data_IF_504876241918
#
_entry.id   IF_504876241918
#
_cell.length_a   1.000
_cell.length_b   1.000
_cell.length_c   1.000
_cell.angle_alpha   90.00
_cell.angle_beta   90.00
_cell.angle_gamma   90.00
#
_symmetry.space_group_name_H-M   'P 1'
#
loop_
_entity.id
_entity.type
_entity.pdbx_description
1 polymer ?
#
# COMPACT_ATOMS: atom_id res chain seq x y z
N UNK A 1 28.48 32.62 3.83
CA UNK A 1 27.85 31.65 4.68
C UNK A 1 28.14 30.90 4.06
N UNK A 2 28.92 29.61 4.82
CA UNK A 2 28.94 28.17 4.17
C UNK A 2 27.74 27.92 4.28
N UNK A 3 27.88 27.18 2.52
CA UNK A 3 26.52 26.10 2.40
C UNK A 3 26.68 24.61 3.55
N UNK A 4 25.78 25.15 3.90
CA UNK A 4 25.11 23.70 5.27
C UNK A 4 25.37 22.32 3.77
N UNK A 5 26.46 21.64 4.66
CA UNK A 5 26.47 19.92 3.93
C UNK A 5 25.46 19.32 3.17
N UNK A 6 24.72 19.59 2.65
CA UNK A 6 23.43 19.52 1.61
C UNK A 6 23.65 17.56 2.55
N UNK A 7 22.91 17.14 3.43
CA UNK A 7 22.82 15.75 3.81
C UNK A 7 22.25 15.08 2.88
N UNK A 8 23.13 13.87 1.97
CA UNK A 8 22.63 13.06 1.30
C UNK A 8 21.87 12.68 1.14
N UNK A 9 20.35 12.83 0.72
CA UNK A 9 19.02 12.31 0.85
C UNK A 9 18.98 10.85 -0.26
N UNK A 10 19.25 9.95 0.11
CA UNK A 10 19.29 9.02 -0.98
C UNK A 10 17.33 9.09 -1.73
N UNK A 11 16.49 9.06 -1.06
CA UNK A 11 15.39 8.93 -1.44
C UNK A 11 14.59 10.29 -2.58
N UNK A 12 15.60 11.37 -2.38
CA UNK A 12 15.46 12.06 -2.95
C UNK A 12 15.25 11.97 -4.85
N UNK A 13 14.04 12.91 -5.13
CA UNK A 13 13.56 12.64 -6.25
C UNK A 13 12.86 10.71 -6.85
N UNK A 14 13.07 10.10 -5.77
CA UNK A 14 12.29 8.70 -6.10
C UNK A 14 11.04 8.90 -5.91
N UNK A 15 10.19 7.57 -6.34
CA UNK A 15 8.73 7.95 -6.82
C UNK A 15 8.26 6.44 -6.13
N UNK A 16 7.03 6.75 -5.58
CA UNK A 16 7.01 5.67 -4.51
C UNK A 16 5.32 5.35 -4.63
N UNK A 17 4.95 4.03 -4.78
CA UNK A 17 3.37 3.90 -4.98
C UNK A 17 2.92 2.81 -3.30
N UNK A 18 1.73 3.42 -2.71
CA UNK A 18 1.11 3.55 -1.98
C UNK A 18 -0.08 2.50 -2.06
N UNK A 19 0.29 1.51 -1.61
CA UNK A 19 -0.63 -0.22 -2.04
C UNK A 19 -1.35 -0.47 -0.70
N UNK A 20 -2.84 -0.56 -0.60
CA UNK A 20 -3.17 -1.24 0.55
C UNK A 20 -5.09 -1.05 -0.10
N UNK A 21 -5.75 -1.59 0.85
CA UNK A 21 -7.12 -1.81 0.82
C UNK A 21 -7.87 -0.42 0.48
N UNK A 22 -9.08 -0.29 -0.48
CA UNK A 22 -9.53 0.79 -0.49
C UNK A 22 -11.18 0.47 -0.40
N UNK A 23 -11.65 -0.62 -1.10
CA UNK A 23 -12.67 -0.95 -1.15
C UNK A 23 -13.37 -1.65 -0.01
N UNK A 24 -12.95 -2.48 0.37
CA UNK A 24 -13.80 -3.29 1.83
C UNK A 24 -13.33 -2.84 3.36
N UNK A 25 -12.39 -1.55 3.02
CA UNK A 25 -12.70 -0.61 4.21
C UNK A 25 -13.66 -0.06 4.86
N UNK A 26 -13.55 0.25 6.26
CA UNK A 26 -14.90 0.55 6.92
C UNK A 26 -15.63 1.95 6.36
N UNK A 27 -15.08 2.61 5.70
CA UNK A 27 -15.39 3.85 5.52
C UNK A 27 -14.72 4.33 3.96
N UNK A 28 -14.58 4.38 2.97
CA UNK A 28 -13.96 4.70 2.07
C UNK A 28 -13.83 6.32 1.83
N UNK A 29 -14.76 7.14 2.53
CA UNK A 29 -14.39 8.35 2.53
C UNK A 29 -13.16 8.94 4.17
N UNK A 30 -13.59 8.15 5.25
CA UNK A 30 -12.54 8.03 6.04
C UNK A 30 -11.63 7.77 6.03
N UNK A 31 -10.81 6.80 5.02
CA UNK A 31 -10.31 6.30 4.75
C UNK A 31 -9.55 7.25 3.39
N UNK A 32 -10.01 8.05 2.44
CA UNK A 32 -9.18 9.03 1.77
C UNK A 32 -8.93 10.13 2.42
N UNK A 33 -9.89 10.28 3.27
CA UNK A 33 -9.21 11.69 4.22
C UNK A 33 -8.38 11.58 5.40
N UNK A 34 -8.34 10.44 5.93
CA UNK A 34 -8.17 10.21 7.29
C UNK A 34 -6.92 9.36 7.39
N UNK A 35 -7.11 9.10 6.44
CA UNK A 35 -5.92 7.25 5.96
C UNK A 35 -4.36 7.52 6.27
N UNK A 36 -4.07 5.91 6.67
CA UNK A 36 -2.51 6.03 6.64
C UNK A 36 -1.33 6.85 5.46
N UNK A 37 -2.13 6.87 4.03
CA UNK A 37 -2.21 7.37 2.98
C UNK A 37 -1.13 8.70 3.21
N UNK A 38 -2.05 8.93 3.59
CA UNK A 38 -2.17 10.87 3.83
C UNK A 38 -0.71 11.27 4.77
N UNK A 39 -0.70 10.66 5.70
CA UNK A 39 0.77 10.91 7.06
C UNK A 39 1.69 10.37 6.35
N UNK A 40 1.77 8.93 5.56
CA UNK A 40 2.74 8.45 4.85
C UNK A 40 3.30 8.97 3.98
N UNK A 41 2.11 9.91 2.94
CA UNK A 41 2.95 10.79 1.82
C UNK A 41 3.51 12.07 2.36
N UNK A 42 3.10 12.61 3.04
CA UNK A 42 3.09 13.66 4.07
C UNK A 42 4.92 13.07 4.48
N UNK A 43 5.17 12.29 5.40
CA UNK A 43 6.83 11.51 5.40
C UNK A 43 7.48 11.52 4.40
N UNK A 44 7.25 10.52 3.57
CA UNK A 44 8.06 10.86 2.33
C UNK A 44 7.93 12.08 1.36
N UNK A 45 7.07 12.96 1.08
CA UNK A 45 7.43 14.37 0.26
C UNK A 45 8.35 15.46 1.48
N UNK A 46 8.48 15.27 2.44
CA UNK A 46 9.82 15.65 3.47
C UNK A 46 10.56 15.15 2.71
N UNK A 47 11.09 13.99 2.47
CA UNK A 47 12.28 13.69 1.85
C UNK A 47 12.26 13.89 0.41
N UNK A 48 11.59 14.51 -0.24
CA UNK A 48 11.72 14.75 -1.66
C UNK A 48 10.86 13.20 -2.75
N UNK A 49 10.41 12.63 -2.05
CA UNK A 49 9.86 11.63 -2.64
C UNK A 49 8.60 12.09 -3.13
N UNK A 50 8.21 11.56 -4.77
CA UNK A 50 7.38 11.77 -5.59
C UNK A 50 6.19 10.71 -4.81
N UNK A 51 5.13 10.83 -4.24
CA UNK A 51 3.88 9.77 -4.12
C UNK A 51 2.89 9.55 -5.01
N UNK A 52 2.88 8.19 -5.19
CA UNK A 52 1.45 8.06 -6.15
C UNK A 52 0.69 7.26 -4.87
N UNK A 53 -0.34 8.04 -4.81
CA UNK A 53 -1.65 7.27 -3.98
C UNK A 53 -2.73 7.15 -5.01
N UNK A 54 -3.56 6.66 -4.72
CA UNK A 54 -4.50 5.64 -6.03
C UNK A 54 -5.62 6.45 -5.27
N UNK A 55 -5.68 7.09 -4.08
CA UNK A 55 -7.03 7.98 -3.81
C UNK A 55 -6.96 9.35 -4.66
N UNK A 56 -5.48 9.64 -5.22
CA UNK A 56 -5.24 11.23 -5.50
C UNK A 56 -4.08 10.86 -6.52
N UNK A 57 -4.85 10.29 -7.76
CA UNK A 57 -4.14 10.24 -9.30
C UNK A 57 -3.77 11.29 -9.70
N UNK A 58 -2.69 11.34 -10.41
CA UNK A 58 -1.97 12.55 -11.12
C UNK A 58 -2.83 12.98 -12.50
N UNK A 59 -3.12 13.83 -12.76
CA UNK A 59 -3.34 14.03 -14.36
C UNK A 59 -2.31 13.56 -15.03
N UNK A 60 -2.83 12.62 -16.59
CA UNK A 60 -2.61 12.08 -17.51
C UNK A 60 -2.33 13.21 -18.65
N UNK A 61 -0.99 13.69 -18.90
CA UNK A 61 -0.94 14.61 -20.18
C UNK A 61 -1.63 13.67 -21.35
N UNK A 62 -2.73 14.72 -21.53
CA UNK A 62 -3.48 15.09 -23.09
C UNK A 62 -4.72 13.67 -22.92
N UNK A 63 -4.82 13.45 -21.82
CA UNK A 63 -6.29 12.47 -21.27
C UNK A 63 -6.69 13.09 -19.95
N UNK A 64 -7.90 13.63 -20.64
CA UNK A 64 -8.73 14.47 -19.38
C UNK A 64 -9.33 13.12 -18.25
N UNK A 65 -9.43 13.79 -17.12
CA UNK A 65 -10.24 12.59 -16.11
C UNK A 65 -9.93 11.56 -15.93
N UNK A 66 -8.82 10.92 -16.61
CA UNK A 66 -8.46 9.54 -17.26
C UNK A 66 -8.18 8.56 -15.68
N UNK A 67 -9.12 7.96 -15.61
CA UNK A 67 -8.92 6.88 -14.19
C UNK A 67 -9.43 6.85 -13.04
N UNK A 68 -9.94 8.38 -12.70
CA UNK A 68 -10.73 9.17 -11.79
C UNK A 68 -11.91 8.47 -11.65
N UNK A 69 -11.65 7.99 -9.98
CA UNK A 69 -12.63 7.02 -9.89
C UNK A 69 -13.87 8.68 -8.93
N UNK A 70 -15.13 8.17 -9.52
CA UNK A 70 -16.12 8.60 -9.08
C UNK A 70 -16.72 7.31 -8.36
N UNK A 71 -17.75 7.72 -6.87
CA UNK A 71 -18.83 6.66 -6.10
C UNK A 71 -19.66 5.93 -6.73
N UNK A 72 -20.32 6.91 -7.71
CA UNK A 72 -21.22 6.88 -8.51
C UNK A 72 -20.93 5.68 -10.00
N UNK A 73 -19.90 5.71 -10.71
CA UNK A 73 -19.19 4.60 -11.68
C UNK A 73 -19.38 3.35 -11.21
N UNK A 74 -19.03 2.95 -9.94
CA UNK A 74 -18.46 1.52 -9.32
C UNK A 74 -19.70 0.80 -9.21
N UNK A 75 -21.01 1.71 -8.22
CA UNK A 75 -22.37 1.04 -8.40
C UNK A 75 -23.25 0.90 -9.47
N UNK A 76 -22.97 1.90 -10.65
CA UNK A 76 -23.58 1.39 -12.08
C UNK A 76 -23.06 0.43 -12.57
N UNK A 77 -21.53 0.31 -12.10
CA UNK A 77 -21.37 -1.14 -12.83
C UNK A 77 -21.69 -2.29 -12.05
N UNK A 78 -21.73 -2.52 -10.88
CA UNK A 78 -21.95 -3.92 -10.55
C UNK A 78 -23.31 -3.51 -10.79
N UNK A 79 -24.32 -2.30 -11.21
CA UNK A 79 -26.17 -2.74 -11.45
C UNK A 79 -26.01 -3.42 -12.50
N UNK A 80 -25.13 -3.21 -13.62
CA UNK A 80 -25.08 -3.67 -15.35
C UNK A 80 -24.71 -5.25 -15.02
N UNK A 81 -24.04 -5.40 -14.41
CA UNK A 81 -23.29 -6.28 -14.66
C UNK A 81 -24.20 -7.81 -14.63
N UNK A 82 -23.69 -8.98 -15.38
CA UNK A 82 -24.92 -10.04 -15.67
C UNK A 82 -23.73 -11.36 -16.26
N UNK A 83 -24.55 -12.48 -15.74
CA UNK A 83 -23.75 -13.73 -16.09
C UNK A 83 -24.72 -14.10 -16.91
N UNK A 84 -25.93 -13.62 -17.84
CA UNK A 84 -26.36 -14.34 -18.72
C UNK A 84 -25.35 -14.34 -20.69
N UNK A 85 -25.92 -15.70 -20.75
CA UNK A 85 -25.01 -16.01 -22.29
C UNK A 85 -25.99 -14.96 -23.42
N UNK A 86 -25.03 -15.27 -24.45
CA UNK A 86 -25.76 -14.47 -25.79
C UNK A 86 -24.91 -13.29 -25.90
N UNK A 87 -25.34 -12.20 -26.84
CA UNK A 87 -24.81 -10.99 -27.61
C UNK A 87 -25.20 -10.29 -26.43
N UNK A 88 -26.42 -10.10 -25.57
CA UNK A 88 -26.53 -8.89 -24.63
C UNK A 88 -25.92 -9.06 -23.96
N UNK A 89 -26.09 -10.72 -23.18
CA UNK A 89 -24.58 -10.20 -21.68
C UNK A 89 -23.23 -9.81 -21.87
N UNK A 90 -22.76 -10.52 -23.50
CA UNK A 90 -21.76 -9.86 -24.20
C UNK A 90 -21.15 -8.48 -23.33
N UNK A 91 -22.22 -7.91 -24.30
CA UNK A 91 -22.08 -6.01 -24.70
C UNK A 91 -22.15 -5.65 -22.83
N UNK A 92 -22.87 -6.44 -22.25
CA UNK A 92 -22.88 -5.63 -20.45
C UNK A 92 -21.81 -5.71 -19.80
N UNK A 93 -20.85 -7.00 -20.24
CA UNK A 93 -19.93 -7.49 -19.69
C UNK A 93 -18.66 -6.33 -19.94
N UNK A 94 -18.35 -6.86 -21.54
CA UNK A 94 -17.84 -5.86 -22.09
C UNK A 94 -17.84 -4.31 -22.07
N UNK A 95 -18.77 -4.05 -21.79
CA UNK A 95 -19.00 -2.17 -21.67
C UNK A 95 -18.52 -2.26 -19.95
N UNK A 96 -19.11 -3.21 -18.79
CA UNK A 96 -18.29 -2.91 -17.59
C UNK A 96 -16.51 -3.07 -17.49
N UNK A 97 -16.29 -4.02 -18.00
CA UNK A 97 -14.60 -4.15 -18.11
C UNK A 97 -14.29 -2.82 -18.97
N UNK A 98 -14.65 -2.35 -19.63
CA UNK A 98 -14.06 -0.88 -20.32
C UNK A 98 -14.36 0.18 -19.08
N UNK A 99 -15.70 0.19 -18.59
CA UNK A 99 -15.34 1.21 -17.46
C UNK A 99 -14.39 1.57 -16.43
N UNK A 100 -14.56 0.35 -16.13
CA UNK A 100 -13.10 -0.15 -14.84
C UNK A 100 -11.87 -0.12 -15.75
N UNK A 101 -11.53 -0.71 -16.71
CA UNK A 101 -10.19 -0.58 -17.40
C UNK A 101 -9.37 0.56 -16.93
N UNK A 102 -9.95 1.78 -17.32
CA UNK A 102 -9.01 3.43 -16.88
C UNK A 102 -8.39 3.62 -15.41
N UNK A 103 -9.36 3.30 -14.69
CA UNK A 103 -8.83 2.75 -12.75
C UNK A 103 -8.12 2.06 -12.69
N UNK A 104 -7.94 0.64 -13.39
CA UNK A 104 -6.95 -0.35 -13.37
C UNK A 104 -5.88 0.36 -13.83
N UNK A 105 -5.95 0.45 -15.31
CA UNK A 105 -4.38 0.54 -15.96
C UNK A 105 -3.72 2.07 -15.38
N UNK A 106 -4.56 3.01 -14.98
CA UNK A 106 -3.84 3.81 -14.09
C UNK A 106 -2.71 3.91 -13.04
N UNK A 107 -3.53 2.83 -12.38
CA UNK A 107 -3.01 2.33 -10.92
C UNK A 107 -1.86 1.83 -10.95
N UNK A 108 -1.79 0.55 -12.19
CA UNK A 108 -0.80 -0.33 -12.52
C UNK A 108 0.18 0.45 -12.95
N UNK A 109 -0.18 1.52 -14.47
CA UNK A 109 0.95 2.36 -14.50
C UNK A 109 1.70 3.22 -13.35
N UNK A 110 1.30 3.69 -12.58
CA UNK A 110 1.54 4.10 -11.52
C UNK A 110 2.70 3.06 -10.39
N UNK A 111 2.42 1.85 -10.05
CA UNK A 111 2.98 0.71 -10.08
C UNK A 111 4.46 0.46 -10.75
N UNK A 112 4.41 0.58 -12.07
CA UNK A 112 5.66 0.37 -12.93
C UNK A 112 6.23 1.72 -13.51
N UNK A 113 5.78 2.99 -12.76
CA UNK A 113 6.44 4.28 -12.51
C UNK A 113 7.47 4.24 -11.74
N UNK A 114 6.98 3.29 -10.47
CA UNK A 114 7.41 3.95 -9.00
C UNK A 114 8.70 3.23 -8.78
N UNK A 115 9.74 3.69 -8.18
CA UNK A 115 10.80 3.13 -7.99
C UNK A 115 10.95 1.94 -6.76
N UNK A 116 9.78 2.16 -5.72
CA UNK A 116 9.79 0.90 -4.90
C UNK A 116 8.32 1.21 -4.47
N UNK A 117 7.94 0.12 -3.71
CA UNK A 117 5.72 0.59 -3.51
C UNK A 117 6.03 0.32 -1.50
N UNK A 118 4.93 0.85 -0.81
CA UNK A 118 4.78 0.39 0.28
C UNK A 118 3.11 -0.05 0.54
N UNK A 119 3.43 -0.93 1.24
CA UNK A 119 2.43 -1.97 0.57
C UNK A 119 1.40 -2.51 2.02
N UNK A 120 0.29 -1.92 2.60
CA UNK A 120 -0.37 -1.98 3.84
C UNK A 120 -1.52 -3.05 3.49
N UNK A 121 -1.30 -4.64 4.40
CA UNK A 121 -1.74 -5.44 4.12
C UNK A 121 -2.38 -6.17 5.23
N UNK A 122 -3.55 -5.40 6.00
CA UNK A 122 -3.85 -6.06 7.42
C UNK A 122 -4.97 -7.59 6.56
N UNK A 123 -4.42 -8.41 7.60
CA UNK A 123 -5.10 -9.61 6.93
C UNK A 123 -6.49 -10.14 7.10
N UNK A 124 -7.83 -9.20 7.72
CA UNK A 124 -8.53 -9.23 7.50
C UNK A 124 -9.57 -8.41 6.83
N UNK A 125 -8.79 -7.37 5.66
CA UNK A 125 -9.30 -6.72 4.91
C UNK A 125 -9.28 -7.65 3.37
N UNK A 126 -10.23 -7.74 2.64
CA UNK A 126 -10.15 -8.23 1.33
C UNK A 126 -9.82 -7.64 0.22
N UNK A 127 -8.91 -7.30 -0.42
CA UNK A 127 -8.10 -6.52 -1.47
C UNK A 127 -7.54 -7.81 -2.58
N UNK A 128 -7.84 -6.85 -3.77
CA UNK A 128 -7.30 -8.05 -5.08
C UNK A 128 -6.81 -6.99 -5.74
N UNK A 129 -6.74 -5.33 -5.67
CA UNK A 129 -5.10 -4.83 -6.13
C UNK A 129 -4.37 -4.59 -5.56
N UNK A 130 -4.37 -4.83 -3.91
CA UNK A 130 -3.06 -4.88 -3.30
C UNK A 130 -2.53 -6.22 -4.07
N UNK A 131 -2.88 -7.36 -3.83
CA UNK A 131 -1.94 -8.03 -4.36
C UNK A 131 -1.48 -8.60 -6.44
N UNK A 132 -2.01 -7.64 -6.92
CA UNK A 132 -2.04 -7.38 -8.02
C UNK A 132 -0.55 -6.67 -8.19
N UNK A 133 -1.00 -5.57 -7.65
CA UNK A 133 0.34 -4.02 -7.67
C UNK A 133 1.23 -4.85 -6.72
N UNK A 134 1.26 -5.94 -6.15
CA UNK A 134 2.88 -6.16 -5.43
C UNK A 134 3.04 -7.17 -6.11
N UNK A 135 2.40 -8.04 -6.82
CA UNK A 135 3.05 -9.44 -7.69
C UNK A 135 3.56 -8.59 -9.17
N UNK A 136 3.17 -7.29 -9.62
CA UNK A 136 3.69 -6.20 -10.21
C UNK A 136 4.80 -5.73 -10.28
N UNK A 137 4.82 -5.17 -9.15
CA UNK A 137 6.05 -4.66 -8.69
C UNK A 137 7.11 -5.77 -8.42
N UNK A 138 6.85 -7.00 -7.74
CA UNK A 138 7.88 -7.74 -8.20
C UNK A 138 8.72 -8.30 -8.86
N UNK A 139 7.65 -8.52 -10.10
CA UNK A 139 8.12 -9.03 -11.45
C UNK A 139 9.04 -8.22 -11.54
N UNK A 140 9.05 -6.87 -11.82
CA UNK A 140 9.86 -5.88 -12.04
C UNK A 140 10.56 -5.49 -11.38
N UNK A 141 11.29 -6.29 -10.16
CA UNK A 141 12.63 -6.22 -9.33
C UNK A 141 12.57 -5.11 -8.35
N UNK A 142 11.72 -4.47 -7.93
CA UNK A 142 11.14 -3.26 -7.57
C UNK A 142 11.30 -4.00 -6.15
N UNK A 143 11.75 -3.14 -4.99
CA UNK A 143 11.83 -3.29 -3.46
C UNK A 143 9.96 -2.68 -2.99
N UNK A 144 9.40 -4.54 -2.14
CA UNK A 144 8.11 -3.63 -1.60
C UNK A 144 8.42 -4.09 -0.34
N UNK A 145 7.85 -2.59 -0.05
CA UNK A 145 8.15 -2.53 1.90
C UNK A 145 6.49 -2.91 2.31
N UNK A 146 5.85 -4.21 2.96
CA UNK A 146 4.80 -4.69 3.66
C UNK A 146 4.94 -4.49 4.64
N UNK A 147 3.77 -3.95 4.73
CA UNK A 147 3.16 -3.63 6.02
C UNK A 147 1.82 -4.53 6.47
N UNK A 148 2.12 -5.76 7.59
CA UNK A 148 0.85 -6.58 7.91
C UNK A 148 0.81 -6.09 9.51
N UNK A 149 -0.37 -5.63 10.14
CA UNK A 149 -0.53 -5.31 11.16
C UNK A 149 -0.65 -6.11 12.24
N UNK A 150 -1.02 -6.12 13.54
CA UNK A 150 -1.62 -7.27 14.42
C UNK A 150 -3.03 -7.53 13.71
N UNK A 151 -4.07 -8.28 13.46
CA UNK A 151 -5.51 -8.15 13.65
C UNK A 151 -6.09 -8.62 15.06
N UNK A 152 -6.88 -8.33 15.65
CA UNK A 152 -7.87 -8.94 16.48
C UNK A 152 -9.23 -8.26 16.70
N UNK A 153 -10.15 -8.65 17.23
CA UNK A 153 -11.87 -8.33 16.73
C UNK A 153 -11.69 -7.81 18.91
N UNK A 154 -11.46 -7.27 19.09
CA UNK A 154 -12.06 -6.51 20.86
C UNK A 154 -13.58 -6.41 20.91
N UNK A 155 -14.26 -5.97 20.13
CA UNK A 155 -15.92 -5.67 20.06
C UNK A 155 -16.52 -6.98 19.80
N UNK A 156 -15.61 -7.91 18.94
CA UNK A 156 -16.24 -9.22 18.49
C UNK A 156 -16.40 -9.92 20.11
N UNK A 157 -15.09 -10.08 20.53
CA UNK A 157 -14.50 -10.75 22.39
C UNK A 157 -16.11 -9.64 23.31
N UNK A 158 -16.04 -8.82 23.37
CA UNK A 158 -17.40 -7.96 24.35
C UNK A 158 -18.60 -8.75 23.97
N UNK A 159 -19.03 -8.94 22.48
CA UNK A 159 -20.25 -9.30 21.87
C UNK A 159 -20.50 -10.64 22.32
N UNK A 160 -19.40 -11.71 21.95
CA UNK A 160 -19.60 -13.32 22.44
C UNK A 160 -19.86 -13.17 24.19
N UNK A 161 -18.78 -12.31 25.38
CA UNK A 161 -19.22 -12.02 26.70
C UNK A 161 -20.62 -11.67 27.09
N UNK A 162 -21.04 -11.25 25.98
CA UNK A 162 -22.37 -9.89 26.30
C UNK A 162 -23.48 -11.15 26.06
N UNK A 163 -23.62 -11.99 25.35
CA UNK A 163 -24.58 -12.99 24.73
C UNK A 163 -24.30 -14.48 25.37
N UNK A 164 -23.47 -14.65 26.50
CA UNK A 164 -23.28 -15.85 26.97
C UNK A 164 -24.21 -16.47 27.77
N UNK A 165 -25.37 -15.44 28.19
CA UNK A 165 -26.64 -16.00 28.87
C UNK A 165 -27.71 -15.50 28.13
N UNK A 166 -27.51 -15.76 26.63
CA UNK A 166 -28.39 -15.42 25.54
C UNK A 166 -28.45 -17.04 24.32
N UNK A 167 -29.36 -17.88 24.62
CA UNK A 167 -28.35 -18.88 23.31
C UNK A 167 -29.00 -18.73 21.95
N UNK A 168 -30.49 -17.93 22.07
CA UNK A 168 -30.57 -17.76 20.74
C UNK A 168 -29.49 -16.77 19.68
N UNK A 169 -29.23 -15.68 20.22
CA UNK A 169 -28.56 -14.54 19.97
C UNK A 169 -26.54 -15.29 19.70
N UNK A 170 -26.70 -15.78 20.93
CA UNK A 170 -24.90 -16.72 20.98
C UNK A 170 -25.12 -17.54 19.56
N UNK A 171 -25.97 -18.53 19.22
CA UNK A 171 -26.45 -19.20 18.30
C UNK A 171 -25.87 -18.08 16.46
N UNK A 172 -26.80 -17.34 16.86
CA UNK A 172 -26.76 -16.53 15.71
C UNK A 172 -25.56 -15.34 15.30
N UNK A 173 -24.73 -16.06 16.63
CA UNK A 173 -23.22 -15.24 16.68
C UNK A 173 -22.41 -15.95 15.67
N UNK A 174 -22.17 -17.52 16.50
CA UNK A 174 -21.97 -18.75 15.78
C UNK A 174 -21.78 -18.81 14.41
N UNK A 175 -23.30 -18.72 13.78
CA UNK A 175 -23.53 -18.51 12.22
C UNK A 175 -23.20 -17.59 11.70
N UNK A 176 -22.69 -16.61 12.33
CA UNK A 176 -22.09 -15.24 11.25
C UNK A 176 -20.74 -15.41 11.62
N UNK A 177 -20.18 -16.04 12.60
CA UNK A 177 -18.87 -16.44 12.77
C UNK A 177 -18.36 -17.20 11.73
N UNK A 178 -19.53 -18.44 11.35
CA UNK A 178 -18.92 -19.23 9.85
C UNK A 178 -19.36 -18.44 8.73
N UNK A 179 -20.09 -17.78 8.43
CA UNK A 179 -20.51 -17.24 7.11
C UNK A 179 -19.63 -15.79 6.68
N UNK A 180 -18.55 -14.93 7.99
CA UNK A 180 -17.77 -14.27 7.19
C UNK A 180 -16.73 -14.83 7.65
N UNK A 181 -15.59 -14.32 7.03
CA UNK A 181 -14.21 -15.08 7.28
C UNK A 181 -13.49 -13.99 8.58
N UNK A 182 -13.80 -14.37 9.58
CA UNK A 182 -13.57 -13.53 10.97
C UNK A 182 -12.14 -14.34 11.26
N UNK A 183 -11.13 -14.27 11.24
CA UNK A 183 -9.92 -14.58 11.19
C UNK A 183 -8.55 -13.70 12.29
N UNK A 184 -8.53 -13.41 12.98
CA UNK A 184 -7.47 -13.15 14.23
C UNK A 184 -5.99 -13.43 13.79
N UNK A 185 -5.09 -12.33 14.03
CA UNK A 185 -3.57 -12.74 13.46
C UNK A 185 -2.89 -12.06 14.73
N UNK A 186 -2.97 -12.04 15.97
CA UNK A 186 -2.35 -11.49 17.11
C UNK A 186 -0.57 -10.97 16.37
N UNK A 187 -0.03 -11.84 16.08
CA UNK A 187 1.47 -11.98 15.77
C UNK A 187 1.32 -11.18 14.72
N UNK A 188 0.67 -10.70 13.56
CA UNK A 188 0.72 -9.68 12.22
C UNK A 188 1.57 -10.56 11.28
N UNK A 189 1.13 -11.88 11.31
CA UNK A 189 2.03 -13.18 9.89
C UNK A 189 1.16 -12.52 9.05
N UNK A 190 2.14 -12.50 8.03
CA UNK A 190 1.73 -12.39 6.64
C UNK A 190 1.41 -13.26 5.73
N UNK A 191 0.68 -13.50 4.73
CA UNK A 191 0.29 -14.50 4.07
C UNK A 191 1.48 -15.35 3.71
N UNK A 192 1.84 -16.77 3.97
CA UNK A 192 3.09 -17.47 3.58
C UNK A 192 2.82 -17.62 2.17
N UNK A 193 2.48 -16.84 1.34
CA UNK A 193 2.68 -16.43 0.12
C UNK A 193 3.75 -15.25 -0.44
N UNK A 194 2.62 -14.02 0.26
CA UNK A 194 3.54 -13.15 0.34
C UNK A 194 5.21 -13.26 0.82
N UNK A 195 6.04 -14.18 2.02
CA UNK A 195 6.89 -14.10 2.44
C UNK A 195 8.23 -14.59 1.37
N UNK A 196 7.71 -15.51 0.08
CA UNK A 196 9.06 -15.80 -1.14
C UNK A 196 8.73 -14.30 -1.87
N UNK A 197 7.26 -14.11 -2.07
CA UNK A 197 7.52 -13.08 -3.23
C UNK A 197 7.75 -11.13 -2.90
N UNK A 198 7.61 -11.24 -1.56
CA UNK A 198 8.28 -9.65 -0.93
C UNK A 198 10.21 -9.98 -0.74
N UNK A 199 10.19 -11.03 0.16
CA UNK A 199 11.83 -11.16 0.66
C UNK A 199 11.41 -10.99 1.91
N UNK A 200 12.44 -12.01 2.83
CA UNK A 200 12.23 -11.75 4.55
C UNK A 200 12.84 -10.05 5.22
N UNK A 201 13.13 -9.06 4.36
CA UNK A 201 13.68 -7.94 4.96
C UNK A 201 12.60 -7.00 4.75
N UNK A 202 11.83 -7.26 4.23
CA UNK A 202 10.78 -5.72 3.58
C UNK A 202 9.48 -6.47 4.14
N UNK A 203 9.60 -6.78 5.35
CA UNK A 203 8.46 -7.11 6.50
C UNK A 203 8.23 -6.16 7.69
N UNK A 204 6.92 -5.66 7.64
CA UNK A 204 7.05 -4.53 9.09
C UNK A 204 5.37 -4.83 9.68
N UNK A 205 5.45 -4.80 10.81
CA UNK A 205 4.43 -4.68 11.92
C UNK A 205 3.76 -3.60 12.08
N UNK A 206 4.09 -2.26 11.49
CA UNK A 206 3.22 -0.96 11.41
C UNK A 206 3.67 -0.07 10.62
N UNK A 207 3.02 1.06 10.96
CA UNK A 207 3.71 2.16 10.45
C UNK A 207 4.87 2.97 11.46
N UNK A 208 4.62 2.74 12.77
CA UNK A 208 5.39 3.59 13.88
C UNK A 208 5.08 5.39 13.72
N UNK A 209 3.75 5.52 14.01
CA UNK A 209 3.23 7.50 13.25
C UNK A 209 3.72 7.47 14.72
N UNK A 210 3.59 7.29 16.12
CA UNK A 210 3.70 7.75 16.96
C UNK A 210 5.53 8.57 17.60
N UNK A 211 6.40 8.21 16.36
CA UNK A 211 7.30 8.90 16.82
C UNK A 211 7.66 10.23 16.20
N UNK A 212 6.93 10.44 15.20
CA UNK A 212 6.94 11.58 14.25
C UNK A 212 5.82 12.57 14.13
N UNK A 213 4.66 12.31 15.19
CA UNK A 213 3.61 12.98 15.57
C UNK A 213 3.93 14.30 15.72
N UNK A 214 4.80 14.68 16.38
CA UNK A 214 5.14 15.87 17.36
C UNK A 214 6.03 16.84 15.68
N UNK A 215 6.65 16.13 15.05
CA UNK A 215 7.37 16.82 13.93
C UNK A 215 6.57 16.90 12.73
N UNK A 216 5.77 16.65 12.61
CA UNK A 216 4.64 16.36 11.71
C UNK A 216 3.06 17.11 11.77
N UNK A 217 2.99 18.21 13.53
CA UNK A 217 2.32 18.39 13.93
C UNK A 217 0.65 17.49 13.47
N UNK A 218 1.12 16.04 13.68
CA UNK A 218 -0.01 14.91 14.00
C UNK A 218 -0.95 15.13 14.87
N UNK A 219 -1.86 15.72 15.26
CA UNK A 219 -2.08 16.34 16.94
C UNK A 219 -4.09 15.29 16.60
N UNK A 220 -4.46 14.63 16.01
CA UNK A 220 -5.30 14.06 16.00
C UNK A 220 -5.11 12.51 15.99
N UNK A 221 -6.32 11.80 16.72
CA UNK A 221 -5.90 10.41 16.33
C UNK A 221 -6.44 9.56 15.70
N UNK A 222 -6.05 8.92 14.65
CA UNK A 222 -6.42 8.17 13.79
C UNK A 222 -6.31 6.60 14.19
N UNK A 223 -7.51 5.84 13.53
CA UNK A 223 -7.77 3.95 14.03
C UNK A 223 -6.42 3.72 14.51
N UNK A 224 -5.38 3.89 13.41
CA UNK A 224 -3.99 3.20 13.26
C UNK A 224 -3.23 3.60 14.45
N UNK A 225 -3.69 4.73 15.18
CA UNK A 225 -2.77 5.46 16.16
C UNK A 225 -3.04 4.61 17.35
N UNK A 226 -4.74 4.46 17.65
CA UNK A 226 -5.35 3.23 18.52
C UNK A 226 -4.62 2.16 18.55
N UNK A 227 -4.76 1.31 17.21
CA UNK A 227 -4.04 0.29 16.65
C UNK A 227 -2.34 -0.13 17.79
N UNK A 228 -1.71 1.43 17.21
CA UNK A 228 -0.51 1.04 17.49
C UNK A 228 -0.24 0.77 18.67
N UNK A 229 -1.03 2.01 19.52
CA UNK A 229 -0.92 2.24 20.98
C UNK A 229 -1.01 0.60 22.09
N UNK A 230 -1.83 0.39 20.90
CA UNK A 230 -2.20 -1.25 21.65
C UNK A 230 -1.17 -1.99 21.20
N UNK A 231 -1.05 -2.09 20.23
CA UNK A 231 0.39 -3.31 19.80
C UNK A 231 1.33 -2.53 19.54
N UNK A 232 2.10 -1.68 20.19
CA UNK A 232 3.42 -1.09 19.40
C UNK A 232 4.40 -2.00 18.80
N UNK A 233 4.68 -1.63 17.48
CA UNK A 233 5.19 -2.13 16.01
C UNK A 233 6.80 -2.48 16.92
N UNK A 234 7.38 -3.21 16.39
CA UNK A 234 8.86 -4.25 16.62
C UNK A 234 9.43 -3.60 15.70
N UNK A 235 9.15 -3.64 14.30
CA UNK A 235 9.82 -3.23 13.35
C UNK A 235 8.66 -2.23 12.07
N UNK A 236 8.63 -1.03 13.08
CA UNK A 236 7.94 0.14 12.13
C UNK A 236 8.80 0.55 11.17
N UNK A 237 7.58 0.90 10.18
CA UNK A 237 8.26 1.53 8.57
C UNK A 237 8.55 2.64 8.77
N UNK A 238 8.18 3.79 9.45
CA UNK A 238 9.01 5.21 9.52
C UNK A 238 10.20 5.10 9.38
N UNK A 239 10.57 4.71 10.38
CA UNK A 239 11.44 4.84 10.91
C UNK A 239 13.14 3.98 9.73
N UNK A 240 12.20 3.13 9.56
CA UNK A 240 13.74 2.25 8.63
C UNK A 240 13.60 3.46 7.23
N UNK A 241 12.52 3.73 6.60
CA UNK A 241 12.51 4.88 5.78
C UNK A 241 13.23 5.77 5.94
N UNK A 242 13.07 6.70 7.09
CA UNK A 242 14.37 7.71 7.61
C UNK A 242 15.45 7.37 7.10
N UNK A 243 15.75 6.17 8.12
CA UNK A 243 17.52 5.63 7.85
C UNK A 243 17.29 5.25 6.11
N UNK A 244 16.58 4.69 5.78
CA UNK A 244 17.34 4.27 3.80
C UNK A 244 16.79 5.54 3.26
N UNK A 245 16.54 6.83 3.70
CA UNK A 245 16.82 8.38 3.16
C UNK A 245 18.24 8.45 3.20
N UNK A 246 19.03 8.11 3.89
CA UNK A 246 20.44 8.16 4.42
C UNK A 246 21.12 7.24 4.05
N UNK A 247 20.81 5.67 3.58
CA UNK A 247 21.86 4.03 3.54
C UNK A 247 21.14 3.55 2.89
N UNK A 248 21.71 2.94 2.03
CA UNK A 248 21.09 1.76 1.21
C UNK A 248 20.84 0.52 2.66
N UNK A 249 19.36 0.03 2.53
CA UNK A 249 19.47 -1.33 3.20
C UNK A 249 20.26 -2.28 3.42
N UNK A 250 20.44 -3.37 3.74
CA UNK A 250 21.21 -4.58 3.88
C UNK A 250 20.06 -5.38 4.13
N UNK A 251 20.49 -6.82 2.85
CA UNK A 251 19.59 -7.86 2.81
C UNK A 251 20.30 -9.29 3.58
N UNK A 252 19.88 -10.03 4.55
CA UNK A 252 20.40 -11.71 4.70
C UNK A 252 20.99 -12.06 4.17
N UNK A 253 22.59 -12.37 3.56
CA UNK A 253 22.60 -13.41 2.39
C UNK A 253 22.91 -14.98 3.20
N UNK A 254 21.88 -16.00 3.37
CA UNK A 254 22.19 -17.13 3.46
C UNK A 254 23.15 -17.84 3.55
N UNK A 255 24.18 -17.73 1.82
CA UNK A 255 24.91 -18.22 1.82
C UNK A 255 26.55 -17.93 2.40
N UNK A 256 26.43 -16.75 3.12
CA UNK A 256 27.52 -15.79 3.48
C UNK A 256 27.30 -16.02 4.92
N UNK A 257 26.08 -16.36 5.61
CA UNK A 257 25.34 -16.04 7.01
C UNK A 257 25.51 -14.60 7.21
N UNK A 258 25.71 -13.75 6.53
CA UNK A 258 25.83 -12.21 6.88
C UNK A 258 24.96 -11.47 6.29
N UNK A 259 24.28 -10.24 6.96
CA UNK A 259 23.96 -9.09 5.87
C UNK A 259 24.89 -8.44 4.74
N UNK A 260 24.74 -8.59 3.81
CA UNK A 260 25.10 -7.62 2.28
C UNK A 260 24.23 -6.42 1.94
N UNK A 261 25.04 -5.49 1.05
CA UNK A 261 24.00 -4.27 0.47
C UNK A 261 22.66 -5.30 0.10
N UNK A 262 22.01 -4.62 -0.17
CA UNK A 262 20.91 -4.90 -1.18
C UNK A 262 20.68 -3.73 -2.23
N UNK A 263 20.66 -4.99 -3.25
CA UNK A 263 21.00 -4.21 -4.93
C UNK A 263 19.73 -4.24 -5.39
N UNK A 264 18.53 -4.42 -4.69
CA UNK A 264 17.05 -3.96 -5.49
C UNK A 264 16.74 -3.02 -5.27
N UNK A 265 17.47 -2.06 -4.26
CA UNK A 265 17.75 -0.60 -3.99
C UNK A 265 18.20 0.25 -5.00
N UNK A 266 17.74 -0.25 -6.60
CA UNK A 266 18.01 0.87 -7.50
C UNK A 266 17.32 2.36 -7.89
N UNK A 267 18.17 3.06 -6.82
CA UNK A 267 17.65 4.94 -6.89
C UNK A 267 18.50 5.39 -7.95
N UNK A 268 17.51 5.93 -9.05
CA UNK A 268 18.18 6.95 -10.31
C UNK A 268 18.63 8.19 -9.39
N UNK A 269 19.46 8.75 -9.87
CA UNK A 269 20.11 9.90 -9.79
C UNK A 269 20.49 10.79 -10.99
N UNK A 270 19.12 10.99 -11.65
CA UNK A 270 18.90 12.22 -12.89
C UNK A 270 19.26 13.54 -12.61
N UNK A 271 19.34 14.36 -11.75
CA UNK A 271 19.93 15.49 -11.05
C UNK A 271 21.45 16.09 -10.93
N UNK A 272 22.10 15.11 -11.60
CA UNK A 272 23.70 15.16 -11.59
C UNK A 272 23.81 15.64 -12.98
N UNK A 273 24.35 17.11 -12.90
CA UNK A 273 24.65 17.96 -14.50
C UNK A 273 25.89 16.94 -15.07
N UNK A 274 26.75 16.38 -14.58
CA UNK A 274 27.37 15.64 -15.16
C UNK A 274 27.11 14.21 -15.53
N UNK A 275 25.93 14.07 -16.35
CA UNK A 275 25.55 12.90 -17.49
C UNK A 275 26.56 12.47 -17.74
N UNK A 276 27.33 11.63 -17.42
CA UNK A 276 28.41 10.61 -18.17
C UNK A 276 27.49 9.16 -18.43
N UNK A 277 26.66 9.58 -19.46
CA UNK A 277 26.30 8.39 -20.50
C UNK A 277 25.88 8.91 -21.54
N UNK A 278 26.51 8.30 -22.25
CA UNK A 278 26.45 9.14 -24.09
C UNK A 278 24.95 8.75 -24.33
N UNK A 279 24.54 10.45 -25.19
CA UNK A 279 23.48 10.37 -25.46
C UNK A 279 22.95 8.96 -26.33
N UNK A 280 21.82 8.58 -26.66
CA UNK A 280 21.40 7.37 -27.42
C UNK A 280 21.20 8.38 -28.78
N UNK A 281 22.06 8.39 -29.31
CA UNK A 281 21.98 9.15 -30.72
C UNK A 281 20.56 8.51 -31.24
N UNK A 282 19.69 9.11 -31.63
CA UNK A 282 18.59 8.31 -32.31
C UNK A 282 18.80 8.28 -33.49
N UNK A 283 19.01 6.42 -33.67
CA UNK A 283 19.57 6.18 -35.39
C UNK A 283 18.37 6.65 -36.06
N UNK A 284 18.06 7.77 -36.63
CA UNK A 284 17.10 8.38 -37.44
C UNK A 284 17.96 9.38 -38.20
N UNK A 285 18.68 9.25 -38.87
CA UNK A 285 18.57 9.89 -40.20
C UNK A 285 17.64 10.37 -41.61
#
# INVERSE_FOLDING_TARGET
MPKKKQQSSLLRGARVYLSGPMDFVASRAAEKQFGWRNRVSQFLQEMGVTVFDPWFKPDVRGLHEYGREDVKSGEKIRQRWTYEGGSAGAKARSWCARQFWETLHIDLRMVDTSDFTISYCPTNIYSVGTPHEIIMATLQHKPVLFVSPPVIFPALHELRKHLELDPIGSELLRQLEREIPIKENPRAIPSLWYIPLVGGENFFDGFGFAAYRKRFGWNVDIPLDRHEKRFPPKRPILPFVEKLNQRLPKKWDRKLNRFVPDDDWLLWDFHTTKIRGKHVESVRK
#
